data_IF_211718993237
#
_entry.id   IF_211718993237
#
_cell.length_a   1.000
_cell.length_b   1.000
_cell.length_c   1.000
_cell.angle_alpha   90.00
_cell.angle_beta   90.00
_cell.angle_gamma   90.00
#
_symmetry.space_group_name_H-M   'P 1'
#
loop_
_entity.id
_entity.type
_entity.pdbx_description
1 polymer ?
#
# COMPACT_ATOMS: atom_id res chain seq x y z
N UNK A 1 29.74 25.85 -13.02
CA UNK A 1 28.59 26.56 -12.90
C UNK A 1 28.55 27.60 -11.53
N UNK A 2 28.81 28.24 -10.99
CA UNK A 2 28.45 29.39 -9.89
C UNK A 2 26.85 29.92 -10.35
N UNK A 3 25.77 29.47 -9.90
CA UNK A 3 24.59 30.71 -9.54
C UNK A 3 24.60 32.16 -9.27
N UNK A 4 24.94 33.05 -9.70
CA UNK A 4 25.29 34.40 -9.21
C UNK A 4 23.11 34.46 -9.02
N UNK A 5 23.00 34.03 -7.93
CA UNK A 5 21.64 34.34 -7.30
C UNK A 5 21.51 35.64 -6.58
N UNK A 6 21.33 37.07 -7.20
CA UNK A 6 20.95 38.24 -6.17
C UNK A 6 19.97 37.98 -5.25
N UNK A 7 20.00 37.32 -3.73
CA UNK A 7 18.69 37.48 -2.86
C UNK A 7 19.04 38.84 -2.33
N UNK A 8 17.62 39.22 -1.69
CA UNK A 8 17.39 39.81 -0.92
C UNK A 8 18.34 40.33 0.74
N UNK A 9 19.02 41.26 0.81
CA UNK A 9 19.93 41.45 1.58
C UNK A 9 18.74 40.81 2.74
N UNK A 10 17.56 41.90 3.08
CA UNK A 10 16.74 41.39 3.83
C UNK A 10 16.42 39.95 4.57
N UNK A 11 16.13 39.27 3.54
CA UNK A 11 15.94 37.29 3.46
C UNK A 11 17.66 36.66 3.55
N UNK A 12 18.98 37.49 3.23
CA UNK A 12 19.92 36.81 4.00
C UNK A 12 20.22 37.31 5.01
N UNK A 13 19.42 38.66 5.98
CA UNK A 13 19.71 38.70 7.31
C UNK A 13 19.70 37.89 8.11
N UNK A 14 18.17 37.48 7.98
CA UNK A 14 16.79 36.70 8.39
C UNK A 14 17.60 35.67 8.40
N UNK A 15 17.95 34.87 6.83
CA UNK A 15 18.41 33.52 7.01
C UNK A 15 19.47 33.59 7.79
N UNK A 16 20.42 34.53 8.58
CA UNK A 16 21.59 34.44 9.21
C UNK A 16 21.21 34.61 10.48
N UNK A 17 20.26 35.01 11.33
CA UNK A 17 19.79 35.45 12.68
C UNK A 17 19.38 34.13 12.91
N UNK A 18 18.35 33.36 11.71
CA UNK A 18 17.58 31.93 11.95
C UNK A 18 19.14 30.68 12.50
N UNK A 19 19.58 31.31 11.54
CA UNK A 19 21.66 30.12 11.84
C UNK A 19 21.79 30.68 13.01
N UNK A 20 22.01 31.64 13.68
CA UNK A 20 22.97 31.50 14.81
C UNK A 20 21.86 31.36 16.08
N UNK A 21 20.48 31.75 15.65
CA UNK A 21 19.58 31.07 17.02
C UNK A 21 19.26 29.76 16.53
N UNK A 22 20.21 29.00 16.45
CA UNK A 22 20.00 27.41 16.43
C UNK A 22 19.18 26.73 15.15
N UNK A 23 18.30 27.28 14.19
CA UNK A 23 17.90 26.95 13.49
C UNK A 23 18.74 25.69 12.11
N UNK A 24 18.34 24.83 12.18
CA UNK A 24 18.72 23.86 10.62
C UNK A 24 18.52 24.70 9.35
N UNK A 25 19.34 24.05 8.34
CA UNK A 25 19.60 24.97 7.37
C UNK A 25 18.03 24.33 6.50
N UNK A 26 17.54 23.33 6.64
CA UNK A 26 16.71 22.81 6.22
C UNK A 26 15.36 23.37 6.64
N UNK A 27 15.00 23.98 7.74
CA UNK A 27 14.17 24.97 8.59
C UNK A 27 14.19 26.44 7.91
N UNK A 28 15.69 26.86 7.80
CA UNK A 28 16.33 28.49 7.11
C UNK A 28 15.47 27.67 5.39
N UNK A 29 15.10 27.21 5.16
CA UNK A 29 14.96 27.10 3.52
C UNK A 29 13.80 27.33 3.64
N UNK A 30 13.27 26.42 4.55
CA UNK A 30 11.21 26.36 4.42
C UNK A 30 10.92 27.64 4.86
N UNK A 31 11.59 28.54 5.32
CA UNK A 31 11.39 29.80 5.88
C UNK A 31 11.41 30.52 4.55
N UNK A 32 12.62 30.66 3.92
CA UNK A 32 13.15 31.67 3.16
C UNK A 32 13.34 31.11 1.76
N UNK A 33 13.19 29.67 1.19
CA UNK A 33 12.96 29.21 0.28
C UNK A 33 14.27 29.71 -0.57
N UNK A 34 15.54 29.91 0.25
CA UNK A 34 16.30 29.39 -0.15
C UNK A 34 17.28 28.04 -0.36
N UNK A 35 18.13 27.73 -1.44
CA UNK A 35 18.40 26.24 -1.70
C UNK A 35 19.71 26.18 -0.52
N UNK A 36 19.19 24.80 -0.15
CA UNK A 36 20.60 24.72 1.38
C UNK A 36 21.86 24.35 0.53
N UNK A 37 22.06 24.26 -0.48
CA UNK A 37 23.69 24.63 -0.87
C UNK A 37 24.06 26.03 -1.03
N UNK A 38 23.17 27.25 -1.23
CA UNK A 38 23.47 28.46 -1.05
C UNK A 38 23.94 28.88 0.64
N UNK A 39 22.72 28.17 1.43
CA UNK A 39 22.45 28.26 3.12
C UNK A 39 23.80 27.70 3.57
N UNK A 40 24.26 26.60 3.18
CA UNK A 40 25.39 25.96 3.42
C UNK A 40 26.60 26.29 3.36
N UNK A 41 26.74 27.49 1.94
CA UNK A 41 28.02 27.80 1.96
C UNK A 41 28.20 28.98 2.71
N UNK A 42 27.46 30.14 2.47
CA UNK A 42 26.78 31.05 3.85
C UNK A 42 27.21 31.08 5.11
N UNK A 43 26.71 29.79 5.70
CA UNK A 43 26.96 30.03 6.81
C UNK A 43 28.39 29.06 7.74
N UNK A 44 29.38 28.96 6.50
CA UNK A 44 30.61 27.61 7.10
C UNK A 44 31.24 28.69 8.15
N UNK A 45 31.29 29.69 8.44
CA UNK A 45 31.31 30.66 9.44
C UNK A 45 30.72 30.26 10.55
N UNK A 46 29.46 30.05 10.68
CA UNK A 46 28.88 29.87 11.92
C UNK A 46 29.22 28.37 12.33
N UNK A 47 29.53 28.31 13.62
CA UNK A 47 29.47 27.29 14.66
C UNK A 47 28.54 27.28 15.37
N UNK A 48 27.45 26.17 15.84
CA UNK A 48 26.81 26.23 16.99
C UNK A 48 27.20 25.48 17.92
N UNK A 49 26.78 25.91 18.95
CA UNK A 49 26.43 25.75 20.32
C UNK A 49 26.30 23.96 20.66
N UNK A 50 26.88 22.86 21.18
CA UNK A 50 26.83 21.86 21.64
C UNK A 50 25.11 21.62 21.94
N UNK A 51 24.37 22.96 22.69
CA UNK A 51 23.07 22.31 22.96
C UNK A 51 22.24 22.81 21.84
N UNK A 52 22.54 23.86 20.91
CA UNK A 52 21.71 24.22 19.95
C UNK A 52 21.57 23.04 18.65
N UNK A 53 23.23 22.35 18.97
CA UNK A 53 22.67 20.73 17.79
C UNK A 53 22.42 20.01 18.57
N UNK A 54 22.30 19.38 19.73
CA UNK A 54 21.59 18.53 20.28
C UNK A 54 20.34 18.88 20.15
N UNK A 55 19.72 20.34 20.33
CA UNK A 55 17.95 20.56 20.11
C UNK A 55 17.88 20.35 18.53
N UNK A 56 18.31 20.92 18.07
CA UNK A 56 18.30 20.37 16.28
C UNK A 56 18.30 19.19 16.19
N UNK A 57 19.22 18.07 16.77
CA UNK A 57 18.84 16.43 16.55
C UNK A 57 18.12 16.06 17.08
N UNK A 58 17.22 16.20 18.01
CA UNK A 58 15.61 16.05 18.91
C UNK A 58 15.03 16.47 17.65
N UNK A 59 15.01 17.85 17.80
CA UNK A 59 14.08 17.63 16.69
C UNK A 59 13.66 17.04 15.46
N UNK A 60 15.05 16.92 15.00
CA UNK A 60 14.75 16.10 13.68
C UNK A 60 14.33 14.82 13.76
N UNK A 61 14.83 13.83 14.78
CA UNK A 61 14.20 12.74 15.56
C UNK A 61 13.17 12.58 15.66
N UNK A 62 12.57 13.63 16.27
CA UNK A 62 10.91 13.92 16.65
C UNK A 62 9.97 13.99 15.62
N UNK A 63 10.37 14.48 14.58
CA UNK A 63 10.10 14.74 13.18
C UNK A 63 9.92 13.39 12.22
N UNK A 64 11.07 12.71 12.55
CA UNK A 64 11.00 11.29 11.79
C UNK A 64 10.22 10.42 12.29
N UNK A 65 10.04 10.39 13.98
CA UNK A 65 9.39 9.89 14.19
C UNK A 65 7.95 9.80 13.97
N UNK A 66 7.12 11.15 14.12
CA UNK A 66 6.26 11.61 13.43
C UNK A 66 6.02 11.33 12.06
N UNK A 67 6.71 11.79 11.31
CA UNK A 67 6.31 11.05 9.81
C UNK A 67 6.53 9.57 9.29
N UNK A 68 7.11 8.76 10.14
CA UNK A 68 6.93 7.27 10.15
C UNK A 68 5.77 6.94 11.03
N UNK A 69 5.36 7.47 12.15
CA UNK A 69 4.14 7.50 12.78
C UNK A 69 2.74 7.75 11.49
N UNK A 70 2.79 8.67 11.12
CA UNK A 70 1.76 9.27 9.77
C UNK A 70 1.58 8.67 8.59
N UNK A 71 2.78 7.65 8.26
CA UNK A 71 3.18 7.30 7.05
C UNK A 71 2.34 5.66 7.46
N UNK A 72 2.60 4.72 8.59
CA UNK A 72 1.97 3.87 9.15
C UNK A 72 0.46 4.08 9.47
N UNK A 73 0.06 5.40 9.74
CA UNK A 73 -1.30 5.37 9.83
C UNK A 73 -2.18 5.37 8.82
N UNK A 74 -1.29 5.92 7.52
CA UNK A 74 -2.09 6.21 6.09
C UNK A 74 -2.30 5.38 5.63
N UNK A 75 -0.80 4.20 5.87
CA UNK A 75 -1.11 3.06 5.19
C UNK A 75 -2.27 2.06 6.02
N UNK A 76 -2.28 2.19 7.25
CA UNK A 76 -3.22 1.35 7.92
C UNK A 76 -5.00 1.66 7.68
N UNK A 77 -5.45 3.01 7.16
CA UNK A 77 -6.41 3.84 7.28
C UNK A 77 -6.37 3.45 5.56
N UNK A 78 -5.36 3.49 4.90
CA UNK A 78 -6.17 3.19 3.19
C UNK A 78 -6.42 1.62 3.44
N UNK A 79 -5.93 0.73 4.28
CA UNK A 79 -5.77 -0.86 4.20
C UNK A 79 -7.10 -0.87 4.48
N UNK A 80 -7.62 0.02 5.84
CA UNK A 80 -9.03 -0.65 6.31
C UNK A 80 -9.94 -0.27 5.72
N UNK A 81 -10.29 0.89 4.60
CA UNK A 81 -11.03 1.43 3.75
C UNK A 81 -11.45 0.26 2.46
N UNK A 82 -9.91 0.10 2.20
CA UNK A 82 -9.91 -0.83 1.14
C UNK A 82 -10.98 -2.23 1.23
N UNK A 83 -10.28 -2.89 2.70
CA UNK A 83 -10.59 -3.72 3.05
C UNK A 83 -12.46 -3.40 3.44
N UNK A 84 -13.22 -2.66 3.73
CA UNK A 84 -14.49 -2.44 4.26
C UNK A 84 -15.56 -2.34 2.52
N UNK A 85 -14.32 -1.40 1.55
CA UNK A 85 -15.34 -1.79 0.11
C UNK A 85 -14.99 -3.18 -0.42
N UNK A 86 -14.13 -3.85 -0.16
CA UNK A 86 -14.33 -5.62 -0.54
C UNK A 86 -15.27 -6.32 0.13
N UNK A 87 -15.69 -6.07 1.09
CA UNK A 87 -16.29 -6.61 2.20
C UNK A 87 -17.75 -6.45 1.90
N UNK A 88 -18.11 -4.89 1.84
CA UNK A 88 -19.36 -4.47 1.12
C UNK A 88 -19.74 -4.74 -0.36
N UNK A 89 -18.96 -4.68 -1.15
CA UNK A 89 -19.05 -5.80 -2.59
C UNK A 89 -19.24 -7.26 -2.29
N UNK A 90 -18.42 -7.82 -1.57
CA UNK A 90 -18.44 -8.85 -1.76
C UNK A 90 -19.82 -9.91 -1.06
N UNK A 91 -20.65 -8.70 -0.06
CA UNK A 91 -21.90 -8.80 0.83
C UNK A 91 -22.81 -9.41 -0.38
N UNK A 92 -22.80 -7.97 -1.45
CA UNK A 92 -23.70 -8.02 -2.40
C UNK A 92 -23.61 -8.74 -3.80
N UNK A 93 -22.80 -8.86 -3.90
CA UNK A 93 -22.44 -9.95 -5.14
C UNK A 93 -22.75 -11.30 -4.18
N UNK A 94 -22.60 -11.84 -3.39
CA UNK A 94 -22.69 -13.13 -2.49
C UNK A 94 -24.07 -13.40 -3.01
N UNK A 95 -25.10 -12.55 -2.45
CA UNK A 95 -26.67 -12.50 -2.60
C UNK A 95 -27.14 -13.10 -3.79
N UNK A 96 -26.49 -12.67 -4.84
CA UNK A 96 -26.55 -12.73 -6.31
C UNK A 96 -26.26 -14.18 -6.80
N UNK A 97 -25.21 -14.38 -6.15
CA UNK A 97 -24.49 -15.92 -6.71
C UNK A 97 -24.54 -16.92 -6.03
N UNK A 98 -25.16 -16.70 -4.87
CA UNK A 98 -24.79 -18.01 -3.73
C UNK A 98 -25.65 -19.26 -4.50
N UNK A 99 -26.63 -19.04 -4.86
CA UNK A 99 -27.74 -20.18 -5.81
C UNK A 99 -26.67 -20.63 -7.27
N UNK A 100 -25.92 -19.85 -7.59
CA UNK A 100 -25.62 -20.12 -8.22
C UNK A 100 -24.22 -21.40 -8.61
N UNK A 101 -24.75 -22.79 -9.43
CA UNK A 101 -23.89 -24.05 -9.04
C UNK A 101 -22.12 -23.55 -9.47
N UNK A 102 -21.79 -22.98 -10.33
CA UNK A 102 -20.44 -22.69 -10.62
C UNK A 102 -19.89 -21.43 -9.51
N UNK A 103 -20.29 -20.44 -9.36
CA UNK A 103 -20.05 -19.66 -8.13
C UNK A 103 -19.48 -20.66 -6.73
N UNK A 104 -20.43 -21.62 -6.61
CA UNK A 104 -20.18 -22.84 -5.21
C UNK A 104 -18.89 -23.58 -5.59
N UNK A 105 -19.18 -24.24 -7.08
CA UNK A 105 -17.85 -25.31 -7.16
C UNK A 105 -16.78 -24.44 -7.37
N UNK A 106 -16.40 -23.03 -7.55
CA UNK A 106 -15.31 -22.34 -7.49
C UNK A 106 -14.76 -21.73 -6.68
N UNK A 107 -15.57 -21.72 -5.72
CA UNK A 107 -15.47 -21.56 -4.37
C UNK A 107 -15.27 -22.83 -3.50
N UNK A 108 -15.87 -23.78 -3.58
CA UNK A 108 -14.77 -25.09 -3.45
C UNK A 108 -14.02 -25.35 -3.77
N UNK A 109 -13.92 -25.66 -5.01
CA UNK A 109 -12.13 -25.65 -5.50
C UNK A 109 -11.18 -25.15 -4.79
N UNK A 110 -11.57 -23.64 -5.22
CA UNK A 110 -10.19 -23.01 -4.48
C UNK A 110 -10.17 -22.83 -2.37
N UNK A 111 -11.52 -23.48 -1.79
CA UNK A 111 -10.89 -23.84 -0.61
C UNK A 111 -9.97 -25.12 -0.99
N UNK A 112 -10.31 -26.26 -1.54
CA UNK A 112 -9.09 -27.14 -1.58
C UNK A 112 -7.78 -26.78 -1.74
N UNK A 113 -7.71 -26.35 -3.13
CA UNK A 113 -6.35 -25.91 -3.89
C UNK A 113 -5.78 -24.34 -3.94
N UNK A 114 -6.51 -23.23 -3.68
CA UNK A 114 -6.07 -22.05 -3.64
C UNK A 114 -5.91 -21.93 -2.38
N UNK A 115 -4.67 -20.83 -2.66
CA UNK A 115 -4.02 -20.40 -1.61
C UNK A 115 -4.26 -18.90 -0.94
N UNK A 116 -4.61 -19.23 0.42
CA UNK A 116 -5.24 -18.41 0.97
C UNK A 116 -3.95 -17.20 2.09
N UNK A 117 -2.88 -17.38 1.86
CA UNK A 117 -1.90 -16.36 1.93
C UNK A 117 -0.99 -15.91 1.10
N UNK A 118 -0.24 -14.75 1.23
CA UNK A 118 0.15 -13.58 0.16
C UNK A 118 -0.16 -12.31 -0.26
N UNK A 119 0.01 -12.06 -1.49
CA UNK A 119 -0.63 -10.73 -2.52
C UNK A 119 -1.31 -10.91 -3.67
N UNK A 120 -1.26 -12.44 -3.79
CA UNK A 120 -2.49 -12.72 -5.04
C UNK A 120 -3.48 -13.63 -4.94
N UNK A 121 -4.19 -13.83 -5.74
CA UNK A 121 -5.30 -15.27 -6.06
C UNK A 121 -3.82 -16.06 -6.84
N UNK A 122 -4.58 -17.43 -6.20
CA UNK A 122 -3.34 -18.26 -7.03
C UNK A 122 -3.96 -19.57 -6.70
N UNK A 123 -4.10 -20.45 -7.45
CA UNK A 123 -5.01 -21.80 -7.81
C UNK A 123 -4.12 -22.68 -8.53
N UNK A 124 -3.68 -23.86 -7.76
CA UNK A 124 -2.92 -24.80 -8.23
C UNK A 124 -4.06 -26.27 -8.29
N UNK A 125 -3.55 -26.84 -9.82
CA UNK A 125 -3.85 -28.30 -10.11
C UNK A 125 -3.22 -29.06 -11.07
N UNK A 126 -3.42 -30.40 -10.93
CA UNK A 126 -2.76 -31.55 -11.73
C UNK A 126 -3.77 -31.56 -13.34
N UNK A 127 -5.01 -31.45 -12.73
CA UNK A 127 -6.08 -31.56 -13.40
C UNK A 127 -6.55 -30.09 -14.69
N UNK A 128 -6.05 -30.74 -15.50
CA UNK A 128 -6.39 -29.33 -16.29
C UNK A 128 -7.92 -29.01 -16.82
N UNK A 129 -8.89 -29.88 -16.43
CA UNK A 129 -10.45 -29.37 -16.79
C UNK A 129 -10.49 -28.59 -14.94
N UNK A 130 -9.91 -28.78 -14.26
CA UNK A 130 -10.41 -27.80 -13.23
C UNK A 130 -9.64 -26.52 -13.32
N UNK A 131 -8.56 -26.25 -13.80
CA UNK A 131 -7.62 -25.14 -14.56
C UNK A 131 -8.86 -24.50 -14.82
N UNK A 132 -9.63 -25.11 -16.38
CA UNK A 132 -10.20 -24.26 -17.49
C UNK A 132 -11.99 -24.19 -16.56
N UNK A 133 -11.87 -24.45 -15.35
CA UNK A 133 -13.28 -24.43 -14.79
C UNK A 133 -12.86 -22.91 -13.81
N UNK A 134 -11.69 -22.91 -13.51
CA UNK A 134 -11.58 -22.00 -12.47
C UNK A 134 -10.93 -21.08 -13.23
N UNK A 135 -10.59 -20.65 -14.25
CA UNK A 135 -10.23 -19.73 -15.37
C UNK A 135 -12.08 -19.26 -15.84
N UNK A 136 -12.39 -20.26 -16.16
CA UNK A 136 -14.32 -19.87 -16.60
C UNK A 136 -15.06 -18.89 -15.24
N UNK A 137 -14.76 -19.66 -14.12
CA UNK A 137 -15.01 -19.01 -12.76
C UNK A 137 -14.78 -17.81 -12.56
N UNK A 138 -13.23 -17.14 -12.62
CA UNK A 138 -12.64 -16.14 -12.82
C UNK A 138 -13.08 -14.80 -13.52
N UNK A 139 -13.61 -15.41 -14.53
CA UNK A 139 -14.21 -14.56 -15.95
C UNK A 139 -15.69 -13.93 -15.60
N UNK A 140 -16.26 -15.12 -14.95
CA UNK A 140 -17.33 -14.84 -14.85
C UNK A 140 -17.99 -14.06 -13.58
N UNK A 141 -17.10 -14.71 -12.17
CA UNK A 141 -17.67 -13.70 -11.05
C UNK A 141 -16.92 -12.73 -10.39
N UNK A 142 -15.30 -13.05 -10.93
CA UNK A 142 -14.88 -11.65 -10.85
C UNK A 142 -14.41 -10.87 -11.62
N UNK A 143 -14.49 -11.00 -13.04
CA UNK A 143 -14.39 -10.33 -14.56
C UNK A 143 -13.16 -9.27 -14.14
N UNK A 144 -12.29 -10.79 -13.96
CA UNK A 144 -10.82 -10.37 -14.54
C UNK A 144 -10.44 -9.82 -15.93
N UNK A 145 -9.52 -9.01 -16.60
CA UNK A 145 -9.03 -9.04 -17.63
C UNK A 145 -8.26 -9.82 -17.99
N UNK A 146 -8.31 -10.54 -19.47
CA UNK A 146 -7.82 -12.36 -19.45
C UNK A 146 -6.14 -12.19 -19.44
N UNK A 147 -5.31 -10.60 -19.38
CA UNK A 147 -4.10 -10.13 -19.49
C UNK A 147 -3.45 -10.28 -18.11
N UNK A 148 -4.73 -10.14 -17.16
CA UNK A 148 -3.82 -10.21 -15.52
C UNK A 148 -4.46 -12.09 -14.99
N UNK A 149 -4.74 -12.66 -15.66
CA UNK A 149 -4.77 -14.09 -15.96
C UNK A 149 -3.25 -14.62 -16.36
N UNK A 150 -2.46 -14.85 -15.34
CA UNK A 150 -1.25 -15.60 -15.98
C UNK A 150 -1.24 -17.31 -15.42
N UNK A 151 -1.39 -18.06 -16.74
CA UNK A 151 -0.90 -19.36 -16.52
C UNK A 151 0.64 -19.69 -16.26
N UNK A 152 1.07 -20.36 -15.14
CA UNK A 152 1.95 -21.17 -15.10
C UNK A 152 1.97 -22.93 -15.51
N UNK A 153 2.89 -23.41 -15.98
CA UNK A 153 2.82 -24.68 -16.45
C UNK A 153 4.14 -25.23 -15.51
N UNK A 154 4.10 -26.35 -14.58
CA UNK A 154 5.16 -26.60 -14.15
C UNK A 154 5.05 -28.21 -14.50
N UNK A 155 6.13 -28.73 -14.20
CA UNK A 155 6.48 -30.27 -14.77
C UNK A 155 4.71 -31.76 -14.22
N UNK A 156 4.41 -31.51 -12.92
CA UNK A 156 3.49 -32.02 -12.45
C UNK A 156 1.49 -30.84 -12.30
N UNK A 157 2.15 -29.96 -12.63
CA UNK A 157 0.43 -29.28 -12.40
C UNK A 157 0.95 -28.05 -13.30
N UNK A 158 0.02 -26.89 -13.07
CA UNK A 158 -0.49 -25.95 -13.85
C UNK A 158 -0.95 -24.75 -12.25
N UNK A 159 -0.53 -23.56 -12.75
CA UNK A 159 -1.22 -22.59 -11.54
C UNK A 159 -1.44 -21.36 -12.38
N UNK A 160 -3.03 -21.27 -11.69
CA UNK A 160 -3.24 -19.31 -12.23
C UNK A 160 -2.78 -18.79 -11.24
N UNK A 161 -2.26 -17.29 -11.44
CA UNK A 161 -1.90 -16.70 -11.09
C UNK A 161 -2.23 -14.84 -11.34
N UNK A 162 -3.15 -14.87 -10.38
CA UNK A 162 -3.92 -13.44 -10.88
C UNK A 162 -3.00 -12.51 -9.36
N UNK A 163 -2.62 -11.56 -9.93
CA UNK A 163 -1.51 -10.19 -9.31
C UNK A 163 -2.08 -9.39 -8.75
N UNK A 164 -3.33 -9.44 -7.99
CA UNK A 164 -4.72 -8.36 -7.74
C UNK A 164 -4.80 -9.32 -6.31
N UNK A 165 -4.57 -8.46 -5.31
CA UNK A 165 -4.63 -8.86 -3.69
C UNK A 165 -6.11 -8.76 -3.47
N UNK A 166 -7.21 -7.72 -3.96
CA UNK A 166 -8.49 -7.43 -3.85
C UNK A 166 -9.05 -8.43 -4.36
N UNK A 167 -8.31 -9.17 -5.40
CA UNK A 167 -9.39 -10.47 -5.95
C UNK A 167 -9.13 -11.74 -4.78
N UNK A 168 -8.09 -12.06 -4.30
CA UNK A 168 -8.20 -13.07 -3.04
C UNK A 168 -8.78 -12.68 -1.99
N UNK A 169 -8.69 -11.34 -1.34
CA UNK A 169 -9.65 -11.15 -0.69
C UNK A 169 -11.04 -10.93 -0.76
N UNK A 170 -11.40 -10.84 -1.63
CA UNK A 170 -13.19 -11.16 -2.31
C UNK A 170 -13.46 -12.48 -2.09
N UNK A 171 -12.21 -13.21 -2.41
CA UNK A 171 -12.60 -14.75 -2.80
C UNK A 171 -12.88 -15.12 -0.72
N UNK A 172 -11.48 -14.65 -0.32
CA UNK A 172 -11.80 -14.79 1.10
C UNK A 172 -13.13 -14.25 1.48
N UNK A 173 -13.57 -13.45 1.65
CA UNK A 173 -15.06 -12.73 2.22
C UNK A 173 -16.12 -13.61 1.57
N UNK A 174 -16.10 -13.89 -0.04
CA UNK A 174 -17.02 -14.70 -0.05
C UNK A 174 -17.38 -16.09 0.60
N UNK A 175 -15.98 -17.14 0.67
CA UNK A 175 -15.83 -18.34 1.28
C UNK A 175 -16.55 -17.89 2.79
N UNK A 176 -16.17 -16.90 3.92
CA UNK A 176 -16.40 -16.65 4.87
C UNK A 176 -18.54 -16.60 5.04
N UNK A 177 -18.83 -15.94 3.92
CA UNK A 177 -20.32 -15.53 3.95
C UNK A 177 -21.06 -16.78 3.37
N UNK A 178 -20.44 -18.18 2.68
CA UNK A 178 -20.91 -19.18 1.92
C UNK A 178 -21.12 -20.27 3.79
N UNK A 179 -19.90 -20.03 4.22
CA UNK A 179 -20.02 -20.62 6.27
C UNK A 179 -21.04 -20.15 6.46
N UNK A 180 -21.54 -18.58 6.99
CA UNK A 180 -22.70 -17.90 7.41
C UNK A 180 -23.64 -18.85 7.34
N UNK A 181 -24.28 -18.48 5.47
CA UNK A 181 -25.34 -18.37 5.32
C UNK A 181 -25.69 -20.09 5.14
N UNK A 182 -24.89 -21.08 5.61
CA UNK A 182 -25.38 -22.56 5.69
C UNK A 182 -25.59 -22.71 6.59
N UNK A 183 -24.64 -21.72 8.33
CA UNK A 183 -24.69 -21.70 9.36
C UNK A 183 -26.24 -21.17 9.75
N UNK A 184 -26.65 -20.31 9.56
CA UNK A 184 -28.38 -19.50 9.38
C UNK A 184 -29.33 -20.21 8.95
N UNK A 185 -29.15 -21.00 7.92
CA UNK A 185 -30.29 -21.78 7.61
C UNK A 185 -30.18 -23.13 8.29
N UNK A 186 -29.17 -23.67 8.95
CA UNK A 186 -29.39 -24.76 9.63
C UNK A 186 -29.75 -24.75 11.46
N UNK A 187 -30.21 -23.46 11.46
CA UNK A 187 -30.91 -23.37 12.71
C UNK A 187 -32.86 -23.59 12.89
#
# INVERSE_FOLDING_TARGET
MLYNMVYDIQKVKKAREMRLSGLSLSEIKRETNIPISTLSLWFRDITLTKQQTDDISARVSKRISRGRLNSLISVKSKRVFIEKTIIDEANREFKGFVNQPLFITGLSLYWASGTKRGSAFQFSSSDMNMINVMIMWLNRYIKVEDEVIKIRNYDKYSRIDVSRINVLRKVIAWQKLLIKYYDEEVI
#
